data_IF_407018423481
#
_entry.id   IF_407018423481
#
_cell.length_a   1.000
_cell.length_b   1.000
_cell.length_c   1.000
_cell.angle_alpha   90.00
_cell.angle_beta   90.00
_cell.angle_gamma   90.00
#
_symmetry.space_group_name_H-M   'P 1'
#
loop_
_entity.id
_entity.type
_entity.pdbx_description
1 polymer ?
#
# COMPACT_ATOMS: atom_id res chain seq x y z
N UNK A 1 15.52 22.03 14.65
CA UNK A 1 16.20 23.25 14.00
C UNK A 1 17.08 22.33 12.98
N UNK A 2 18.04 21.87 13.12
CA UNK A 2 18.55 21.41 11.85
C UNK A 2 17.90 20.65 10.51
N UNK A 3 17.36 19.62 10.72
CA UNK A 3 16.46 19.70 9.84
C UNK A 3 15.30 20.39 9.18
N UNK A 4 14.47 20.93 9.40
CA UNK A 4 14.31 22.60 9.18
C UNK A 4 15.20 23.28 8.59
N UNK A 5 16.31 23.41 8.71
CA UNK A 5 17.07 24.75 8.25
C UNK A 5 18.26 23.50 6.67
N UNK A 6 17.78 22.74 7.11
CA UNK A 6 18.26 21.94 5.68
C UNK A 6 17.45 21.37 4.32
N UNK A 7 15.79 22.08 4.77
CA UNK A 7 14.52 22.17 3.55
C UNK A 7 14.31 20.69 3.70
N UNK A 8 13.99 19.55 5.53
CA UNK A 8 13.54 18.32 5.26
C UNK A 8 11.95 18.15 4.94
N UNK A 9 11.50 17.57 4.23
CA UNK A 9 9.92 17.89 4.29
C UNK A 9 9.62 16.38 4.58
N UNK A 10 10.35 15.16 5.25
CA UNK A 10 9.92 14.38 5.37
C UNK A 10 10.74 13.77 6.51
N UNK A 11 10.23 13.33 7.62
CA UNK A 11 11.22 12.69 8.52
C UNK A 11 10.76 11.06 9.32
N UNK A 12 11.34 10.20 8.36
CA UNK A 12 10.88 8.65 9.06
C UNK A 12 11.86 8.58 10.48
N UNK A 13 10.94 8.23 11.22
CA UNK A 13 12.12 8.41 12.87
C UNK A 13 11.72 6.70 12.74
N UNK A 14 12.76 5.78 13.14
CA UNK A 14 13.08 4.66 13.48
C UNK A 14 12.88 4.06 14.81
N UNK A 15 12.67 3.16 15.69
CA UNK A 15 12.56 2.88 16.90
C UNK A 15 14.01 1.83 17.20
N UNK A 16 14.87 1.67 16.62
CA UNK A 16 16.21 1.20 16.87
C UNK A 16 16.62 1.11 18.39
N UNK A 17 16.90 -0.12 19.36
CA UNK A 17 17.68 -0.07 20.46
C UNK A 17 17.33 0.61 21.44
N UNK A 18 15.69 0.83 21.28
CA UNK A 18 14.61 1.37 22.28
C UNK A 18 13.83 1.15 23.33
N UNK A 19 13.30 1.44 24.27
CA UNK A 19 12.81 0.86 25.46
C UNK A 19 11.69 -0.09 24.47
N UNK A 20 11.17 -1.28 25.00
CA UNK A 20 10.04 -2.20 24.55
C UNK A 20 8.75 -1.48 24.75
N UNK A 21 8.31 -0.78 25.83
CA UNK A 21 6.93 -0.52 26.07
C UNK A 21 6.25 0.37 25.06
N UNK A 22 4.80 0.39 25.26
CA UNK A 22 3.92 1.72 24.37
C UNK A 22 4.01 3.04 24.59
N UNK A 23 4.44 2.82 25.99
CA UNK A 23 4.32 4.70 26.73
C UNK A 23 5.14 5.29 26.32
N UNK A 24 6.68 4.69 26.54
CA UNK A 24 7.84 4.99 26.02
C UNK A 24 7.94 5.47 24.99
N UNK A 25 7.30 4.27 23.56
CA UNK A 25 7.23 4.70 22.70
C UNK A 25 6.94 6.22 22.33
N UNK A 26 5.52 6.03 22.67
CA UNK A 26 4.84 7.13 22.69
C UNK A 26 5.17 8.44 22.63
N UNK A 27 5.67 8.64 24.13
CA UNK A 27 6.67 9.85 24.86
C UNK A 27 7.55 10.29 23.83
N UNK A 28 8.68 9.25 23.20
CA UNK A 28 9.89 9.45 22.43
C UNK A 28 9.16 10.05 21.18
N UNK A 29 8.24 9.34 20.56
CA UNK A 29 7.82 10.03 19.29
C UNK A 29 6.73 10.89 19.36
N UNK A 30 6.65 11.25 20.41
CA UNK A 30 5.96 12.85 21.16
C UNK A 30 7.12 13.94 21.10
N UNK A 31 8.30 13.73 21.75
CA UNK A 31 9.12 14.28 22.14
C UNK A 31 9.54 15.09 20.79
N UNK A 32 9.86 14.00 19.33
CA UNK A 32 10.28 14.58 18.14
C UNK A 32 9.20 15.26 17.26
N UNK A 33 7.68 14.69 17.28
CA UNK A 33 6.83 15.61 16.65
C UNK A 33 6.62 16.90 17.23
N UNK A 34 6.75 17.48 18.50
CA UNK A 34 6.61 18.60 19.37
C UNK A 34 8.07 19.37 18.66
N UNK A 35 8.72 18.79 18.86
CA UNK A 35 10.55 19.28 18.31
C UNK A 35 10.36 19.31 16.78
N UNK A 36 9.67 19.23 15.98
CA UNK A 36 9.35 19.58 14.32
C UNK A 36 8.29 20.56 14.45
N UNK A 37 7.76 20.47 14.76
CA UNK A 37 6.09 21.69 14.88
C UNK A 37 6.85 22.88 15.35
N UNK A 38 7.95 23.02 16.34
CA UNK A 38 8.16 23.68 17.05
C UNK A 38 9.38 24.73 15.83
N UNK A 39 9.34 24.35 14.93
CA UNK A 39 10.31 24.58 14.30
C UNK A 39 9.29 25.80 12.86
N UNK A 40 8.13 25.83 12.55
CA UNK A 40 7.42 26.32 12.35
C UNK A 40 7.13 25.78 11.09
N UNK A 41 8.21 24.87 9.72
CA UNK A 41 8.30 24.22 9.16
C UNK A 41 7.62 22.86 8.93
N UNK A 42 6.38 22.74 7.53
CA UNK A 42 5.58 21.67 7.62
C UNK A 42 6.24 20.39 7.20
N UNK A 43 6.50 19.42 8.25
CA UNK A 43 7.41 18.09 7.96
C UNK A 43 7.24 17.35 8.17
N UNK A 44 6.09 15.87 7.17
CA UNK A 44 5.59 15.11 7.55
C UNK A 44 6.74 13.70 8.23
N UNK A 45 5.61 13.12 9.29
CA UNK A 45 6.26 12.28 10.27
C UNK A 45 6.26 11.30 10.42
N UNK A 46 7.02 10.64 9.83
CA UNK A 46 6.84 9.14 9.74
C UNK A 46 7.51 8.33 10.80
N UNK A 47 6.48 7.72 11.65
CA UNK A 47 6.82 6.70 13.02
C UNK A 47 7.28 5.43 12.55
N UNK A 48 8.13 4.95 12.47
CA UNK A 48 8.37 3.63 12.51
C UNK A 48 8.97 2.35 13.86
N UNK A 49 7.98 2.05 14.20
CA UNK A 49 8.49 0.91 14.85
C UNK A 49 7.85 -0.65 15.02
N UNK A 50 7.56 -0.73 13.96
CA UNK A 50 7.69 -1.74 12.74
C UNK A 50 5.82 -2.68 13.31
N UNK A 51 5.25 -2.09 13.32
CA UNK A 51 3.50 -1.90 14.00
C UNK A 51 4.14 -3.17 15.20
N UNK A 52 4.62 -3.01 15.83
CA UNK A 52 4.54 -3.92 17.22
C UNK A 52 4.45 -3.26 18.54
N UNK A 53 3.55 -1.69 18.43
CA UNK A 53 2.79 -1.44 19.54
C UNK A 53 1.58 -0.48 19.01
N UNK A 54 1.10 -0.87 17.90
CA UNK A 54 -0.21 -0.81 17.12
C UNK A 54 -0.05 0.58 17.06
N UNK A 55 0.81 1.05 16.22
CA UNK A 55 1.03 2.88 16.01
C UNK A 55 0.18 3.39 15.20
N UNK A 56 -1.03 2.45 14.48
CA UNK A 56 -2.14 3.05 14.12
C UNK A 56 -3.04 3.64 14.76
N UNK A 57 -3.22 3.21 16.10
CA UNK A 57 -3.86 3.42 17.24
C UNK A 57 -3.42 5.02 18.08
N UNK A 58 -2.25 5.29 17.93
CA UNK A 58 -1.43 6.25 18.67
C UNK A 58 -0.71 7.49 17.90
N UNK A 59 -0.21 6.69 16.88
CA UNK A 59 0.83 8.03 15.69
C UNK A 59 0.22 9.21 15.82
N UNK A 60 -1.09 9.24 15.48
CA UNK A 60 -1.99 10.81 15.20
C UNK A 60 -1.60 11.65 16.66
N UNK A 61 -1.87 11.18 17.86
CA UNK A 61 -1.81 11.90 18.98
C UNK A 61 -0.20 12.46 19.17
N UNK A 62 0.55 11.68 18.66
CA UNK A 62 1.78 12.50 18.72
C UNK A 62 2.41 12.97 17.67
N UNK A 63 1.31 13.33 16.49
CA UNK A 63 2.09 14.51 15.70
C UNK A 63 2.56 13.47 14.45
N UNK A 64 2.31 12.30 14.17
CA UNK A 64 2.81 11.30 13.12
C UNK A 64 1.52 11.27 12.17
N UNK A 65 1.77 11.42 10.81
CA UNK A 65 1.38 11.43 9.48
C UNK A 65 1.22 10.20 8.68
N UNK A 66 2.12 9.16 8.86
CA UNK A 66 2.56 8.01 8.63
C UNK A 66 3.04 7.08 9.69
N UNK A 67 2.82 5.82 9.58
CA UNK A 67 2.98 4.66 10.51
C UNK A 67 3.09 3.22 9.64
N UNK A 68 4.57 3.08 10.17
CA UNK A 68 5.17 1.53 9.61
C UNK A 68 4.01 0.62 10.43
N UNK A 69 3.19 -0.50 9.40
CA UNK A 69 2.33 -1.46 9.94
C UNK A 69 3.01 -2.88 10.51
N UNK A 70 3.95 -2.84 10.16
CA UNK A 70 4.77 -4.13 9.76
C UNK A 70 6.07 -3.99 10.17
N UNK A 71 7.25 -4.90 10.17
CA UNK A 71 8.30 -5.56 10.13
C UNK A 71 8.59 -5.18 8.69
N UNK A 72 10.08 -5.43 8.12
CA UNK A 72 10.77 -4.34 7.02
C UNK A 72 10.24 -5.45 5.70
N UNK A 73 9.97 -4.69 4.51
CA UNK A 73 9.42 -5.81 3.39
C UNK A 73 10.87 -5.83 2.18
N UNK A 74 10.51 -6.85 2.00
CA UNK A 74 11.39 -7.70 1.38
C UNK A 74 11.17 -8.11 -0.21
N UNK A 75 12.04 -7.93 -1.29
CA UNK A 75 11.65 -8.48 -2.82
C UNK A 75 11.18 -9.96 -2.85
N UNK A 76 10.07 -9.92 -2.32
CA UNK A 76 9.70 -11.57 -2.21
C UNK A 76 7.87 -11.62 -1.95
N UNK A 77 7.43 -12.54 -2.98
CA UNK A 77 6.15 -12.50 -2.79
C UNK A 77 5.87 -13.14 -1.56
N UNK A 78 5.82 -14.33 -0.68
CA UNK A 78 5.62 -14.94 0.21
C UNK A 78 6.52 -15.02 0.96
N UNK A 79 6.54 -14.27 1.92
CA UNK A 79 7.13 -14.87 3.43
C UNK A 79 6.93 -14.26 4.39
N UNK A 80 7.03 -15.04 5.35
CA UNK A 80 7.05 -15.01 7.00
C UNK A 80 8.33 -14.45 7.48
N UNK A 81 8.32 -13.13 8.27
CA UNK A 81 9.59 -13.13 9.20
C UNK A 81 9.82 -14.13 10.27
N UNK A 82 11.04 -14.95 10.36
CA UNK A 82 11.14 -15.84 11.12
C UNK A 82 11.94 -14.68 12.69
N UNK A 83 11.76 -15.94 13.76
CA UNK A 83 11.64 -15.44 14.99
C UNK A 83 12.62 -14.16 15.71
N UNK A 84 13.67 -14.47 14.74
CA UNK A 84 15.08 -13.23 14.92
C UNK A 84 14.88 -12.17 13.93
N UNK A 85 13.72 -11.75 13.54
CA UNK A 85 13.51 -10.68 12.41
C UNK A 85 13.53 -11.36 11.01
N UNK A 86 13.85 -10.30 9.73
CA UNK A 86 14.26 -10.70 9.05
C UNK A 86 12.89 -9.69 8.02
N UNK A 87 13.12 -9.74 6.80
CA UNK A 87 12.15 -9.65 5.82
C UNK A 87 10.84 -10.60 5.70
N UNK A 88 9.88 -9.65 5.52
CA UNK A 88 8.40 -10.24 4.46
C UNK A 88 8.32 -10.29 3.42
N UNK A 89 7.18 -10.57 2.96
CA UNK A 89 6.77 -10.80 1.52
C UNK A 89 5.53 -9.85 1.94
N UNK A 90 5.33 -9.58 0.22
CA UNK A 90 4.10 -8.36 -0.29
C UNK A 90 3.10 -9.10 0.25
N UNK A 91 2.87 -10.47 0.37
CA UNK A 91 1.76 -11.13 0.73
C UNK A 91 1.33 -10.85 1.83
N UNK A 92 2.25 -11.31 3.42
CA UNK A 92 2.14 -10.95 4.25
C UNK A 92 1.65 -9.80 5.02
N UNK A 93 2.42 -8.60 3.96
CA UNK A 93 2.56 -7.21 4.69
C UNK A 93 1.12 -6.48 3.91
N UNK A 94 0.68 -7.32 3.31
CA UNK A 94 -0.96 -6.92 2.70
C UNK A 94 -1.60 -7.69 3.85
N UNK A 95 -1.87 -8.72 4.13
CA UNK A 95 -2.43 -9.33 5.20
C UNK A 95 -2.87 -8.57 6.38
N UNK A 96 -1.28 -7.91 6.64
CA UNK A 96 -1.53 -7.04 7.97
C UNK A 96 -1.72 -5.98 7.82
N UNK A 97 -2.16 -5.36 7.02
CA UNK A 97 -2.67 -4.05 6.46
C UNK A 97 -3.45 -3.70 6.73
N UNK A 98 -4.21 -4.80 5.82
CA UNK A 98 -5.75 -5.10 4.90
C UNK A 98 -6.42 -4.86 6.37
N UNK A 99 -6.94 -5.04 7.56
CA UNK A 99 -7.73 -4.98 8.41
C UNK A 99 -7.66 -3.30 9.38
N UNK A 100 -6.68 -2.67 8.84
CA UNK A 100 -6.79 -1.67 8.99
C UNK A 100 -6.89 0.14 8.37
N UNK A 101 -7.65 0.16 7.65
CA UNK A 101 -8.28 0.51 6.76
C UNK A 101 -8.98 1.56 7.38
N UNK A 102 -9.94 1.99 8.66
CA UNK A 102 -10.64 2.68 9.71
C UNK A 102 -9.30 3.59 10.21
N UNK A 103 -8.53 2.80 10.23
CA UNK A 103 -7.45 4.12 11.03
C UNK A 103 -6.50 4.80 9.68
N UNK A 104 -6.41 4.44 8.67
CA UNK A 104 -5.84 5.23 7.29
C UNK A 104 -7.17 6.57 6.69
N UNK A 105 -6.64 7.73 6.75
CA UNK A 105 -7.64 8.90 6.16
C UNK A 105 -6.54 10.14 5.99
N UNK A 106 -7.10 11.60 5.70
CA UNK A 106 -6.90 12.76 5.58
C UNK A 106 -5.72 12.79 7.19
N UNK A 107 -4.49 13.22 7.12
CA UNK A 107 -3.92 13.60 8.31
C UNK A 107 -3.23 12.35 8.63
N UNK A 108 -3.64 11.05 8.43
CA UNK A 108 -2.45 9.54 8.81
C UNK A 108 -2.71 8.33 7.71
N UNK A 109 -1.76 7.96 7.57
CA UNK A 109 -2.13 6.61 6.41
C UNK A 109 -1.08 5.46 6.91
N UNK A 110 -1.87 4.70 6.97
CA UNK A 110 -0.71 2.95 7.33
C UNK A 110 0.38 3.10 6.41
N UNK A 111 1.14 2.61 6.94
CA UNK A 111 2.62 2.48 5.59
C UNK A 111 3.18 1.01 5.98
N UNK A 112 2.40 0.15 4.25
CA UNK A 112 3.02 -1.40 4.30
C UNK A 112 4.92 -1.28 4.52
N UNK A 113 5.34 -0.29 4.82
CA UNK A 113 7.03 -0.01 3.89
C UNK A 113 6.57 0.37 2.67
N UNK A 114 8.04 0.35 1.83
CA UNK A 114 8.62 1.30 0.45
C UNK A 114 7.90 -0.54 -0.42
N UNK A 115 7.73 0.60 -2.14
CA UNK A 115 7.31 0.07 -3.03
C UNK A 115 9.04 -0.94 -3.08
N UNK A 116 9.07 -2.38 -3.23
CA UNK A 116 9.93 -3.14 -4.11
C UNK A 116 10.16 -3.46 -5.65
N UNK A 117 9.50 -2.62 -6.21
CA UNK A 117 9.09 -2.50 -7.62
C UNK A 117 10.88 -2.97 -8.13
N UNK A 118 11.20 -3.61 -8.99
CA UNK A 118 12.55 -3.37 -9.55
C UNK A 118 14.09 -3.65 -8.91
N UNK A 119 13.63 -4.10 -7.79
CA UNK A 119 14.66 -4.22 -7.27
C UNK A 119 15.75 -5.78 -7.40
N UNK A 120 14.65 -6.75 -8.02
CA UNK A 120 15.05 -7.73 -8.96
C UNK A 120 15.56 -8.78 -8.11
N UNK A 121 15.28 -8.43 -7.00
CA UNK A 121 16.27 -9.91 -5.84
C UNK A 121 17.78 -9.12 -4.83
N UNK A 122 18.16 -7.86 -5.37
CA UNK A 122 19.49 -7.23 -4.69
C UNK A 122 19.16 -6.58 -3.51
N UNK A 123 17.98 -7.20 -2.68
CA UNK A 123 17.76 -6.45 -1.24
C UNK A 123 18.97 -7.27 -0.74
N UNK A 124 19.87 -6.17 0.03
CA UNK A 124 21.50 -7.09 0.83
C UNK A 124 20.27 -7.89 2.32
N UNK A 125 19.50 -7.93 2.29
CA UNK A 125 18.92 -8.39 3.51
C UNK A 125 18.37 -10.22 2.85
N UNK A 126 17.93 -10.44 1.44
CA UNK A 126 17.81 -11.68 1.29
C UNK A 126 18.82 -12.18 0.87
N UNK A 127 19.23 -13.30 1.15
CA UNK A 127 20.20 -14.21 0.40
C UNK A 127 20.62 -13.67 -0.93
N UNK A 128 21.82 -14.07 -1.64
CA UNK A 128 22.57 -14.01 -2.94
C UNK A 128 21.57 -14.58 -3.69
N UNK A 129 20.54 -15.81 -3.73
CA UNK A 129 19.64 -16.76 -4.44
C UNK A 129 18.71 -15.76 -4.66
N UNK A 130 18.26 -14.89 -3.90
CA UNK A 130 16.88 -14.09 -4.39
C UNK A 130 16.31 -13.74 -6.02
N UNK A 131 15.38 -14.28 -6.63
CA UNK A 131 15.34 -13.50 -8.00
C UNK A 131 14.49 -12.32 -7.90
N UNK A 132 14.32 -12.13 -6.85
CA UNK A 132 13.13 -11.11 -6.62
C UNK A 132 11.70 -11.52 -6.97
N UNK A 133 10.84 -10.24 -7.45
CA UNK A 133 9.51 -10.83 -7.77
C UNK A 133 9.34 -10.77 -9.00
N UNK A 134 8.42 -11.44 -9.95
CA UNK A 134 8.48 -11.48 -10.62
C UNK A 134 7.65 -10.49 -11.55
N UNK A 135 7.37 -9.82 -12.60
CA UNK A 135 7.14 -8.67 -13.17
C UNK A 135 5.55 -7.84 -13.18
N UNK A 136 4.84 -9.86 -13.08
CA UNK A 136 3.16 -9.48 -12.87
C UNK A 136 3.19 -9.53 -11.05
N UNK A 137 4.10 -9.70 -10.55
CA UNK A 137 4.31 -9.95 -9.05
C UNK A 137 4.46 -7.97 -8.82
N UNK A 138 5.31 -7.28 -9.39
CA UNK A 138 5.50 -6.28 -9.23
C UNK A 138 4.38 -5.07 -9.51
N UNK A 139 3.32 -5.50 -10.60
CA UNK A 139 2.39 -4.93 -11.14
C UNK A 139 1.46 -4.96 -10.15
N UNK A 140 1.38 -5.64 -9.60
CA UNK A 140 0.16 -6.55 -8.45
C UNK A 140 0.25 -5.75 -7.03
N UNK A 141 1.80 -5.79 -6.75
CA UNK A 141 2.07 -5.10 -5.49
C UNK A 141 1.95 -3.37 -5.59
N UNK A 142 2.31 -2.85 -7.00
CA UNK A 142 2.05 -1.69 -7.31
C UNK A 142 0.52 -1.12 -7.08
N UNK A 143 -0.17 -1.83 -7.48
CA UNK A 143 -1.99 -1.61 -7.75
C UNK A 143 -2.49 -1.47 -6.18
N UNK A 144 -1.78 -3.04 -5.46
CA UNK A 144 -2.55 -2.85 -4.04
C UNK A 144 -2.16 -1.45 -2.97
N UNK A 145 -0.79 -1.43 -3.48
CA UNK A 145 -0.10 -0.36 -2.33
C UNK A 145 -0.94 0.99 -3.28
N UNK A 146 -1.36 1.18 -4.14
CA UNK A 146 -2.36 2.56 -4.79
C UNK A 146 -3.65 2.26 -3.85
N UNK A 147 -4.06 1.00 -4.17
CA UNK A 147 -5.13 0.70 -3.88
C UNK A 147 -5.78 0.74 -2.23
N UNK A 148 -4.41 0.61 -1.62
CA UNK A 148 -4.49 0.90 -0.08
C UNK A 148 -4.06 2.08 0.16
N UNK A 149 -4.06 3.16 -0.23
CA UNK A 149 -3.43 4.62 -0.18
C UNK A 149 -2.21 4.43 0.65
N UNK A 150 -1.40 3.98 0.25
CA UNK A 150 0.00 3.68 1.03
C UNK A 150 1.18 5.09 0.40
N UNK A 151 2.04 5.16 1.59
CA UNK A 151 3.02 5.80 1.11
C UNK A 151 3.59 5.43 -0.03
N UNK A 152 3.94 6.08 -1.37
CA UNK A 152 4.25 5.66 -2.71
C UNK A 152 5.78 5.80 -2.80
N UNK A 153 6.90 5.06 -1.57
CA UNK A 153 8.67 5.18 -1.62
C UNK A 153 9.09 4.40 -2.39
N UNK A 154 9.90 4.63 -3.10
CA UNK A 154 10.63 3.44 -4.31
C UNK A 154 11.89 3.44 -3.71
N UNK A 155 11.78 1.74 -3.16
CA UNK A 155 13.24 1.11 -2.91
C UNK A 155 13.84 0.23 -3.55
N UNK A 156 14.00 0.99 -4.82
CA UNK A 156 14.59 0.23 -6.09
C UNK A 156 15.73 1.64 -6.46
N UNK A 157 17.00 1.61 -7.16
CA UNK A 157 18.10 2.27 -7.74
C UNK A 157 16.91 3.23 -8.87
N UNK A 158 16.59 4.45 -8.54
CA UNK A 158 15.59 4.74 -9.25
C UNK A 158 17.35 5.79 -10.50
N UNK A 159 18.41 5.21 -10.66
CA UNK A 159 19.08 5.97 -11.50
C UNK A 159 19.46 4.70 -12.51
N UNK A 160 18.54 3.69 -12.16
CA UNK A 160 18.92 2.38 -13.05
C UNK A 160 18.12 1.34 -13.11
N UNK A 161 16.33 2.39 -13.76
CA UNK A 161 15.05 1.48 -13.73
C UNK A 161 15.28 1.18 -15.57
N UNK A 162 14.68 -0.27 -15.51
CA UNK A 162 14.28 -0.33 -16.90
C UNK A 162 12.72 -0.13 -17.44
N UNK A 163 12.65 -0.50 -18.18
CA UNK A 163 11.07 0.33 -19.20
C UNK A 163 10.01 -0.46 -18.39
N UNK A 164 10.08 -1.81 -18.18
CA UNK A 164 9.30 -2.04 -17.54
C UNK A 164 8.76 -1.69 -15.86
N UNK A 165 10.08 -1.45 -15.07
CA UNK A 165 9.68 -0.58 -13.93
C UNK A 165 8.91 0.54 -13.92
N UNK A 166 9.89 1.70 -15.23
CA UNK A 166 8.92 2.74 -15.53
C UNK A 166 7.19 2.82 -15.39
N UNK A 167 7.42 1.82 -16.09
CA UNK A 167 5.68 1.45 -16.83
C UNK A 167 4.83 1.49 -15.66
N UNK A 168 5.31 0.50 -14.03
CA UNK A 168 4.51 0.20 -13.44
C UNK A 168 4.68 1.12 -12.42
N UNK A 169 6.03 1.77 -11.73
CA UNK A 169 5.98 3.01 -11.11
C UNK A 169 5.61 4.66 -11.62
N UNK A 170 5.12 4.37 -12.81
CA UNK A 170 4.70 5.61 -13.61
C UNK A 170 2.80 5.58 -13.92
N UNK A 171 2.03 4.67 -13.93
CA UNK A 171 0.66 4.61 -13.94
C UNK A 171 -0.19 5.23 -13.38
N UNK A 172 -0.45 6.41 -14.20
CA UNK A 172 -0.88 7.37 -13.48
C UNK A 172 -2.58 7.15 -13.45
N UNK A 173 -3.09 6.34 -13.71
CA UNK A 173 -4.08 5.78 -13.23
C UNK A 173 -4.17 5.20 -12.06
N UNK A 174 -3.36 4.48 -11.62
CA UNK A 174 -3.02 3.86 -10.07
C UNK A 174 -2.67 4.93 -8.88
N UNK A 175 -1.97 5.76 -9.63
CA UNK A 175 -1.04 6.69 -8.81
C UNK A 175 -2.30 7.75 -8.71
N UNK A 176 -3.17 8.36 -9.46
CA UNK A 176 -4.89 8.99 -9.39
C UNK A 176 -5.60 8.47 -8.07
N UNK A 177 -5.31 6.81 -8.45
CA UNK A 177 -6.86 6.02 -7.02
C UNK A 177 -5.42 6.18 -5.94
N UNK A 178 -4.25 6.66 -5.35
CA UNK A 178 -3.51 6.31 -4.78
C UNK A 178 -4.04 7.95 -3.97
N UNK A 179 -3.65 8.74 -5.06
CA UNK A 179 -3.79 10.27 -4.31
C UNK A 179 -5.09 10.86 -4.07
N UNK A 180 -6.33 10.14 -4.81
CA UNK A 180 -7.62 10.39 -4.45
C UNK A 180 -8.08 11.13 -2.88
N UNK A 181 -8.55 12.48 -3.07
CA UNK A 181 -8.40 13.56 -1.67
C UNK A 181 -9.17 13.27 -1.03
N UNK A 182 -10.19 11.99 -1.17
CA UNK A 182 -10.78 10.82 0.49
C UNK A 182 -9.59 10.81 1.07
N UNK A 183 -8.33 10.05 0.64
CA UNK A 183 -7.01 9.36 1.67
C UNK A 183 -7.98 8.23 2.33
N UNK A 184 -8.63 7.36 1.34
CA UNK A 184 -9.31 6.50 1.72
C UNK A 184 -9.24 5.25 1.70
N UNK A 185 -8.07 4.20 2.46
CA UNK A 185 -7.66 2.78 1.97
C UNK A 185 -8.65 2.16 1.42
N UNK A 186 -8.19 1.31 0.72
CA UNK A 186 -9.25 0.44 0.07
C UNK A 186 -9.81 -0.78 1.20
N UNK A 187 -11.06 -1.26 1.14
CA UNK A 187 -11.40 -2.34 2.18
C UNK A 187 -11.35 -3.57 1.09
N UNK A 188 -10.84 -4.51 2.04
CA UNK A 188 -10.83 -5.89 0.95
C UNK A 188 -12.44 -6.47 1.78
N UNK A 189 -13.33 -6.44 0.64
CA UNK A 189 -14.41 -6.71 0.84
C UNK A 189 -14.93 -8.04 0.41
N UNK A 190 -14.33 -8.71 -0.13
CA UNK A 190 -13.80 -10.69 -0.48
C UNK A 190 -12.50 -11.12 -0.03
N UNK A 191 -12.27 -11.95 0.82
CA UNK A 191 -10.82 -12.74 0.89
C UNK A 191 -11.63 -14.27 0.80
N UNK A 192 -11.40 -14.37 -0.22
CA UNK A 192 -11.67 -15.87 -0.36
C UNK A 192 -10.43 -16.85 -0.54
N UNK A 193 -10.47 -18.06 -0.84
CA UNK A 193 -8.85 -19.34 -0.59
C UNK A 193 -8.14 -18.47 -1.91
N UNK A 194 -8.46 -18.24 -3.23
CA UNK A 194 -7.55 -17.99 -3.89
C UNK A 194 -7.60 -16.38 -4.75
N UNK A 195 -8.42 -15.48 -4.30
CA UNK A 195 -8.71 -14.33 -4.34
C UNK A 195 -8.90 -13.74 -3.44
N UNK A 196 -8.97 -12.03 -3.83
CA UNK A 196 -9.29 -11.23 -3.25
C UNK A 196 -9.79 -9.88 -4.19
N UNK A 197 -11.45 -9.21 -3.27
CA UNK A 197 -11.59 -8.07 -4.07
C UNK A 197 -11.40 -6.91 -2.85
N UNK A 198 -11.24 -6.17 -3.35
CA UNK A 198 -10.83 -4.74 -2.56
C UNK A 198 -11.84 -3.25 -3.44
N UNK A 199 -12.18 -3.06 -2.64
CA UNK A 199 -13.02 -1.61 -2.55
C UNK A 199 -12.67 -0.45 -2.10
N UNK A 200 -12.62 0.69 -3.20
CA UNK A 200 -11.62 2.15 -2.72
C UNK A 200 -12.89 3.14 -3.13
N UNK A 201 -13.29 3.93 -2.13
CA UNK A 201 -14.29 4.99 -2.76
C UNK A 201 -13.39 6.21 -2.64
N UNK A 202 -14.08 6.23 -4.05
CA UNK A 202 -13.41 7.60 -4.79
C UNK A 202 -14.08 9.48 -4.41
N UNK A 203 -13.31 10.45 -4.54
CA UNK A 203 -14.37 11.89 -4.20
C UNK A 203 -15.22 12.20 -5.53
N UNK A 204 -14.83 11.74 -6.61
CA UNK A 204 -16.24 12.13 -7.66
C UNK A 204 -17.50 10.79 -7.34
N UNK A 205 -17.46 9.81 -6.22
CA UNK A 205 -18.54 8.99 -6.03
C UNK A 205 -18.50 7.94 -6.24
N UNK A 206 -17.50 7.91 -7.32
CA UNK A 206 -17.36 6.18 -8.25
C UNK A 206 -16.48 5.56 -7.42
N UNK A 207 -16.34 4.19 -7.17
CA UNK A 207 -15.52 3.19 -6.39
C UNK A 207 -14.24 2.43 -7.44
N UNK A 208 -13.12 2.42 -6.88
CA UNK A 208 -11.88 1.68 -7.61
C UNK A 208 -12.12 0.39 -7.03
N UNK A 209 -11.86 -0.63 -7.59
CA UNK A 209 -12.72 -1.87 -7.45
C UNK A 209 -11.04 -3.10 -8.06
N UNK A 210 -10.36 -3.31 -6.96
CA UNK A 210 -9.26 -4.64 -7.41
C UNK A 210 -9.92 -5.90 -7.35
N UNK A 211 -9.54 -6.83 -8.64
CA UNK A 211 -9.96 -8.15 -8.16
C UNK A 211 -8.05 -8.78 -8.53
N UNK A 212 -7.97 -9.14 -7.52
CA UNK A 212 -6.62 -10.08 -6.75
C UNK A 212 -6.51 -11.55 -7.01
N UNK A 213 -5.88 -11.96 -7.98
CA UNK A 213 -5.38 -13.51 -8.10
C UNK A 213 -4.39 -13.72 -7.04
N UNK A 214 -4.53 -14.57 -6.23
CA UNK A 214 -3.60 -14.45 -4.94
C UNK A 214 -2.49 -15.61 -5.25
N UNK A 215 -3.45 -16.54 -6.25
CA UNK A 215 -2.78 -18.16 -6.78
C UNK A 215 -1.43 -18.03 -7.92
N UNK A 216 -0.65 -19.20 -7.63
CA UNK A 216 0.37 -19.20 -9.17
C UNK A 216 -0.51 -19.68 -10.69
N UNK A 217 -2.06 -19.72 -10.65
CA UNK A 217 -2.26 -20.59 -11.39
C UNK A 217 -3.28 -19.13 -12.09
N UNK A 218 -4.13 -19.29 -13.40
CA UNK A 218 -4.84 -18.54 -13.93
C UNK A 218 -6.69 -18.74 -12.99
N UNK A 219 -7.48 -17.39 -12.62
CA UNK A 219 -8.19 -17.43 -11.73
C UNK A 219 -9.35 -16.84 -12.77
N UNK A 220 -10.28 -17.21 -12.73
CA UNK A 220 -12.18 -16.49 -13.02
C UNK A 220 -12.50 -15.55 -11.69
N UNK A 221 -12.57 -14.58 -11.65
CA UNK A 221 -13.57 -13.85 -10.92
C UNK A 221 -14.93 -13.52 -11.28
N UNK A 222 -16.05 -13.68 -10.48
CA UNK A 222 -17.20 -13.01 -10.72
C UNK A 222 -17.95 -11.74 -10.57
N UNK A 223 -17.37 -10.47 -10.83
CA UNK A 223 -17.94 -9.26 -10.04
C UNK A 223 -18.94 -8.79 -10.72
N UNK A 224 -19.55 -8.78 -9.51
CA UNK A 224 -21.58 -7.94 -9.80
C UNK A 224 -21.70 -7.41 -8.59
N UNK A 225 -23.27 -6.81 -8.54
CA UNK A 225 -23.84 -6.40 -7.25
C UNK A 225 -24.05 -7.73 -6.45
N UNK A 226 -24.05 -8.47 -6.65
CA UNK A 226 -24.27 -9.25 -5.26
C UNK A 226 -22.49 -9.87 -4.57
N UNK A 227 -21.69 -9.74 -5.65
CA UNK A 227 -20.53 -9.95 -5.02
C UNK A 227 -19.22 -8.61 -4.15
N UNK A 228 -20.03 -7.47 -4.65
CA UNK A 228 -19.65 -5.88 -3.90
C UNK A 228 -21.28 -5.36 -3.92
N UNK A 229 -21.84 -5.06 -2.32
CA UNK A 229 -22.52 -4.43 -2.12
C UNK A 229 -22.77 -3.14 -2.64
N UNK A 230 -23.48 -2.52 -2.90
CA UNK A 230 -23.52 -1.11 -3.99
C UNK A 230 -23.03 -0.80 -5.04
N UNK A 231 -22.30 -1.44 -5.37
CA UNK A 231 -21.38 -2.00 -6.41
C UNK A 231 -22.21 -1.28 -7.81
N UNK A 232 -22.05 -0.26 -8.56
CA UNK A 232 -22.42 -0.17 -9.78
C UNK A 232 -21.77 -0.44 -10.91
N UNK A 233 -21.87 -1.47 -11.73
CA UNK A 233 -21.28 -1.73 -13.52
C UNK A 233 -22.31 -1.20 -14.26
N UNK A 234 -22.87 -0.37 -14.50
CA UNK A 234 -23.34 0.39 -15.46
C UNK A 234 -22.17 1.09 -16.33
N UNK A 235 -20.89 1.32 -15.36
CA UNK A 235 -19.50 1.79 -16.34
C UNK A 235 -18.77 1.69 -15.72
N UNK A 236 -18.21 0.92 -16.24
CA UNK A 236 -16.53 -0.07 -15.61
C UNK A 236 -15.80 0.53 -16.06
N UNK A 237 -14.93 1.46 -16.22
CA UNK A 237 -13.38 1.82 -17.04
C UNK A 237 -11.99 1.06 -16.28
N UNK A 238 -11.40 -0.11 -17.34
CA UNK A 238 -10.65 -0.95 -16.84
C UNK A 238 -8.98 0.07 -16.90
N UNK A 239 -8.19 -0.28 -16.17
CA UNK A 239 -7.15 0.21 -16.23
C UNK A 239 -6.26 -0.32 -17.35
N UNK A 240 -6.22 -1.82 -17.09
CA UNK A 240 -5.81 -2.56 -18.20
C UNK A 240 -5.69 -2.49 -19.78
N UNK A 241 -7.23 -2.33 -19.90
CA UNK A 241 -7.59 -1.97 -21.42
C UNK A 241 -7.39 -0.65 -21.88
N UNK A 242 -7.57 0.24 -20.64
CA UNK A 242 -7.95 1.80 -20.88
C UNK A 242 -9.67 2.10 -21.54
N UNK A 243 -10.61 1.37 -21.44
CA UNK A 243 -11.70 1.08 -22.11
C UNK A 243 -12.83 1.54 -20.95
N UNK A 244 -14.21 1.66 -21.66
CA UNK A 244 -15.17 1.65 -20.31
C UNK A 244 -16.29 0.82 -21.94
N UNK A 245 -16.79 -0.17 -20.77
CA UNK A 245 -17.61 -0.96 -20.63
C UNK A 245 -18.67 -0.74 -20.00
N UNK A 246 -20.42 -1.37 -20.23
CA UNK A 246 -21.34 -1.85 -19.71
C UNK A 246 -21.33 -3.29 -19.10
N UNK A 247 -21.57 -3.36 -17.39
CA UNK A 247 -21.64 -4.46 -17.20
C UNK A 247 -22.46 -4.41 -16.37
N UNK A 248 -23.68 -4.14 -16.43
CA UNK A 248 -24.66 -4.21 -15.08
C UNK A 248 -25.08 -5.50 -14.75
N UNK A 249 -25.06 -6.67 -15.87
CA UNK A 249 -25.24 -7.97 -15.69
C UNK A 249 -24.28 -8.48 -14.62
N UNK A 250 -23.03 -8.02 -14.44
CA UNK A 250 -21.68 -8.25 -14.01
C UNK A 250 -20.69 -8.95 -15.09
N UNK A 251 -19.73 -9.41 -14.38
CA UNK A 251 -18.76 -9.91 -15.73
C UNK A 251 -17.44 -10.69 -14.53
N UNK A 252 -17.24 -11.39 -15.73
CA UNK A 252 -15.98 -12.34 -15.42
C UNK A 252 -14.78 -12.10 -15.65
N UNK A 253 -13.82 -11.56 -14.43
CA UNK A 253 -12.23 -11.26 -14.66
C UNK A 253 -11.75 -12.18 -14.75
N UNK A 254 -11.12 -12.45 -15.54
CA UNK A 254 -9.85 -13.71 -15.93
C UNK A 254 -8.61 -12.71 -15.30
N UNK A 255 -8.18 -13.52 -14.50
CA UNK A 255 -6.86 -13.09 -14.25
C UNK A 255 -5.79 -14.47 -14.07
N UNK A 256 -4.52 -13.91 -14.63
CA UNK A 256 -3.30 -14.93 -15.04
C UNK A 256 -2.55 -15.00 -13.40
N UNK A 257 -1.98 -15.75 -13.63
CA UNK A 257 -1.19 -15.91 -11.79
C UNK A 257 -0.88 -14.82 -11.40
N UNK A 258 -0.99 -14.41 -9.80
CA UNK A 258 -0.41 -13.49 -9.33
C UNK A 258 -1.22 -11.75 -9.75
N UNK A 259 -1.99 -12.06 -10.77
CA UNK A 259 -2.25 -10.60 -10.98
C UNK A 259 -3.16 -9.72 -10.63
N UNK A 260 -3.32 -8.97 -10.55
CA UNK A 260 -4.05 -7.56 -10.14
C UNK A 260 -4.54 -6.88 -11.05
N UNK A 261 -6.08 -7.23 -10.95
CA UNK A 261 -6.57 -6.08 -12.45
C UNK A 261 -7.94 -4.97 -11.77
N UNK A 262 -7.41 -3.89 -11.87
CA UNK A 262 -7.95 -2.26 -11.65
C UNK A 262 -9.36 -1.83 -12.38
N UNK A 263 -10.53 -1.69 -11.97
CA UNK A 263 -11.25 -1.00 -12.37
C UNK A 263 -11.89 0.25 -11.70
N UNK A 264 -12.70 1.30 -12.02
CA UNK A 264 -13.09 2.17 -12.05
C UNK A 264 -14.22 1.89 -11.88
N UNK A 265 -15.42 1.79 -11.01
CA UNK A 265 -17.23 1.66 -11.62
C UNK A 265 -17.70 2.73 -10.69
N UNK A 266 -19.25 2.56 -11.53
CA UNK A 266 -19.47 3.84 -11.59
C UNK A 266 -19.76 5.06 -12.18
N UNK A 267 -20.52 6.00 -12.37
CA UNK A 267 -20.60 7.42 -13.08
C UNK A 267 -19.91 8.35 -12.01
N UNK A 268 -19.46 9.33 -12.29
CA UNK A 268 -19.29 10.80 -11.51
C UNK A 268 -20.18 11.06 -11.06
N UNK A 269 -20.46 11.98 -9.86
CA UNK A 269 -21.36 12.94 -9.48
C UNK A 269 -21.08 14.06 -9.87
#
# INVERSE_FOLDING_TARGET
KDFASWGVDLLKYDYCNAPAGRVEAMERYAKMGKALRATGRSIVFSVCEWGQREPWKWAKQVGGHLWRVSGDIGDVWDREANRMGGLRGILNILEINAPLNEYAGPSGWNDPDMLVVGIGGKSMSIGSESKGCTQEQYKSHFALWCMMASPLLCGNDVRNMDDSTLQVLLDKDLIAINQDVLGKQAERSIRADYYDIWVKPLADGRKAVACFNRMDTPQNIELNAKTVEGLSLEQVYSLDSRSTENAADGMIVKLAPYQCKVYICGKPK
#
